data_IF_737345467620
#
_entry.id   IF_737345467620
#
_cell.length_a   1.000
_cell.length_b   1.000
_cell.length_c   1.000
_cell.angle_alpha   90.00
_cell.angle_beta   90.00
_cell.angle_gamma   90.00
#
_symmetry.space_group_name_H-M   'P 1'
#
loop_
_entity.id
_entity.type
_entity.pdbx_description
1 polymer ?
#
# COMPACT_ATOMS: atom_id res chain seq x y z
N UNK A 1 2.94 2.51 27.93
CA UNK A 1 3.37 2.16 26.61
C UNK A 1 3.54 0.21 26.83
N UNK A 2 3.30 -1.23 26.13
CA UNK A 2 4.10 -1.93 26.27
C UNK A 2 5.70 -2.01 25.73
N UNK A 3 6.36 -2.82 25.49
CA UNK A 3 7.09 -3.20 25.06
C UNK A 3 7.59 -2.55 23.77
N UNK A 4 8.46 -2.84 23.11
CA UNK A 4 7.92 -2.09 21.16
C UNK A 4 9.17 -3.26 20.90
N UNK A 5 8.21 -3.73 20.12
CA UNK A 5 9.19 -4.56 19.05
C UNK A 5 9.27 -4.00 17.58
N UNK A 6 10.88 -4.14 17.34
CA UNK A 6 11.33 -3.69 16.47
C UNK A 6 12.12 -4.69 15.27
N UNK A 7 11.20 -4.81 14.19
CA UNK A 7 11.33 -6.12 13.38
C UNK A 7 12.69 -5.61 12.69
N UNK A 8 13.35 -6.65 12.05
CA UNK A 8 14.94 -6.38 11.52
C UNK A 8 14.32 -6.38 10.09
N UNK A 9 12.85 -6.77 9.57
CA UNK A 9 12.61 -6.97 8.17
C UNK A 9 11.41 -6.14 8.25
N UNK A 10 11.58 -4.59 7.55
CA UNK A 10 10.41 -3.89 7.85
C UNK A 10 10.54 -3.39 6.00
N UNK A 11 11.45 -3.95 5.09
CA UNK A 11 11.87 -3.45 3.55
C UNK A 11 11.98 -5.37 2.78
N UNK A 12 11.85 -4.61 1.60
CA UNK A 12 12.37 -5.50 0.50
C UNK A 12 13.57 -5.35 0.80
N UNK A 13 14.06 -6.89 0.42
CA UNK A 13 15.66 -7.05 0.24
C UNK A 13 15.99 -8.07 1.55
N UNK A 14 17.30 -7.93 2.00
CA UNK A 14 17.76 -8.50 2.97
C UNK A 14 17.06 -7.91 4.63
N UNK A 15 17.13 -9.14 5.39
CA UNK A 15 16.82 -8.56 7.06
C UNK A 15 18.15 -7.45 7.50
N UNK A 16 17.78 -6.61 8.26
CA UNK A 16 18.83 -6.21 9.07
C UNK A 16 19.52 -6.63 9.63
N UNK A 17 20.91 -6.32 9.91
CA UNK A 17 21.60 -6.66 11.10
C UNK A 17 21.59 -6.36 12.68
N UNK A 18 21.34 -6.45 13.72
CA UNK A 18 21.41 -5.29 14.98
C UNK A 18 22.77 -5.11 15.34
N UNK A 19 22.51 -3.98 15.68
CA UNK A 19 24.22 -3.38 15.97
C UNK A 19 24.07 -2.94 17.33
N UNK A 20 22.84 -2.85 18.43
CA UNK A 20 23.16 -3.10 19.53
C UNK A 20 22.84 -4.54 20.00
N UNK A 21 23.08 -4.45 21.21
CA UNK A 21 22.53 -5.50 22.32
C UNK A 21 21.95 -5.14 23.96
N UNK A 22 21.28 -6.62 24.15
CA UNK A 22 20.68 -6.45 25.29
C UNK A 22 21.55 -5.62 26.73
N UNK A 23 20.55 -4.36 27.04
CA UNK A 23 21.35 -3.43 28.13
C UNK A 23 21.33 -2.23 27.54
N UNK A 24 21.73 -2.53 26.33
CA UNK A 24 21.99 -0.89 25.46
C UNK A 24 20.41 -0.16 26.11
N UNK A 25 21.06 1.10 26.43
CA UNK A 25 20.09 2.47 26.66
C UNK A 25 20.31 3.42 25.21
N UNK A 26 19.02 3.84 24.60
CA UNK A 26 18.54 3.85 23.12
C UNK A 26 17.92 4.87 23.62
N UNK A 27 17.83 6.00 22.34
CA UNK A 27 16.97 7.28 22.76
C UNK A 27 16.02 7.15 21.31
N UNK A 28 14.95 7.88 21.31
CA UNK A 28 14.01 8.22 19.86
C UNK A 28 15.44 8.60 18.83
N UNK A 29 15.56 7.85 17.74
CA UNK A 29 16.27 8.16 16.58
C UNK A 29 17.61 7.54 16.71
N UNK A 30 18.00 7.16 18.14
CA UNK A 30 19.34 5.67 17.76
C UNK A 30 19.45 4.65 16.99
N UNK A 31 20.01 4.73 15.87
CA UNK A 31 20.70 3.54 14.98
C UNK A 31 20.49 2.42 15.72
N UNK A 32 19.45 1.00 15.71
CA UNK A 32 19.98 -0.09 15.63
C UNK A 32 20.29 -1.29 15.10
N UNK A 33 20.01 -1.25 13.96
CA UNK A 33 20.36 -1.88 12.86
C UNK A 33 20.37 -1.76 11.32
N UNK A 34 21.46 -2.15 10.48
CA UNK A 34 21.70 -1.61 9.53
C UNK A 34 21.51 -2.63 8.46
N UNK A 35 21.55 -2.82 7.06
CA UNK A 35 21.16 -3.55 5.84
C UNK A 35 22.17 -4.16 5.89
N UNK A 36 22.04 -5.90 5.45
CA UNK A 36 22.96 -6.39 5.25
C UNK A 36 23.25 -6.79 3.60
N UNK A 37 22.44 -5.89 2.94
CA UNK A 37 22.32 -6.10 1.40
C UNK A 37 21.54 -4.92 1.11
N UNK A 38 20.71 -4.94 -0.14
CA UNK A 38 19.54 -4.32 -0.33
C UNK A 38 18.68 -4.49 0.88
N UNK A 39 18.73 -3.16 1.56
CA UNK A 39 17.77 -2.59 2.58
C UNK A 39 17.60 -1.03 3.02
N UNK A 40 17.44 -0.98 4.01
CA UNK A 40 17.39 0.28 4.42
C UNK A 40 17.46 0.62 5.75
N UNK A 41 18.34 1.39 6.92
CA UNK A 41 18.53 1.41 8.11
C UNK A 41 17.04 1.43 9.30
N UNK A 42 17.52 1.26 9.97
CA UNK A 42 16.50 1.06 11.50
C UNK A 42 17.25 1.49 12.77
N UNK A 43 16.19 2.25 12.94
CA UNK A 43 16.01 3.00 14.16
C UNK A 43 15.60 2.96 15.63
N UNK A 44 15.59 3.04 16.72
CA UNK A 44 15.02 2.95 17.88
C UNK A 44 13.81 4.29 17.51
N UNK A 45 12.47 4.19 17.74
CA UNK A 45 11.28 4.91 17.96
C UNK A 45 10.82 5.31 18.79
N UNK A 46 11.77 5.16 20.38
CA UNK A 46 10.87 5.30 21.58
C UNK A 46 12.88 5.75 22.20
N UNK A 47 12.61 6.32 23.52
CA UNK A 47 13.66 6.40 24.74
C UNK A 47 13.38 4.79 25.43
N UNK A 48 14.46 4.46 25.91
CA UNK A 48 14.40 2.96 26.59
C UNK A 48 15.39 2.49 26.71
N UNK A 49 15.44 0.58 26.88
CA UNK A 49 16.85 0.27 27.03
C UNK A 49 16.17 -1.24 26.01
N UNK A 50 17.09 -1.73 25.81
CA UNK A 50 17.20 -2.86 24.74
C UNK A 50 17.01 -4.22 25.70
N UNK A 51 15.84 -4.95 25.93
CA UNK A 51 15.69 -5.78 26.77
C UNK A 51 16.33 -7.01 25.94
N UNK A 52 15.55 -7.28 24.54
CA UNK A 52 16.44 -8.48 23.90
C UNK A 52 17.16 -8.58 22.71
N UNK A 53 17.42 -8.58 21.95
CA UNK A 53 17.77 -8.95 20.21
C UNK A 53 17.60 -10.33 19.92
N UNK A 54 16.26 -10.77 19.31
CA UNK A 54 16.38 -11.89 18.74
C UNK A 54 16.81 -12.23 17.00
N UNK A 55 16.86 -13.18 16.34
CA UNK A 55 16.98 -13.45 15.05
C UNK A 55 15.99 -12.57 14.06
N UNK A 56 14.70 -12.03 14.44
CA UNK A 56 13.95 -11.48 13.73
C UNK A 56 13.61 -10.17 14.00
N UNK A 57 13.89 -9.33 15.21
CA UNK A 57 13.32 -8.24 15.70
C UNK A 57 14.41 -7.86 17.39
N UNK A 58 14.21 -6.50 17.58
CA UNK A 58 15.03 -5.92 18.52
C UNK A 58 13.81 -5.98 20.18
N UNK A 59 13.78 -6.19 21.13
CA UNK A 59 12.44 -5.74 22.05
C UNK A 59 13.44 -4.47 22.76
N UNK A 60 12.30 -3.82 22.77
CA UNK A 60 12.98 -2.33 23.49
C UNK A 60 12.05 -1.87 24.53
N UNK A 61 12.15 -1.92 26.21
CA UNK A 61 10.96 -1.93 26.94
C UNK A 61 11.47 -0.07 27.31
N UNK A 62 10.24 0.37 26.82
CA UNK A 62 10.21 2.45 26.52
C UNK A 62 10.36 2.64 28.11
N UNK A 63 11.09 3.93 28.34
CA UNK A 63 11.04 4.72 29.56
C UNK A 63 9.57 4.99 29.55
N UNK A 64 9.48 5.57 31.24
CA UNK A 64 7.91 5.88 31.55
C UNK A 64 7.66 7.15 30.97
N UNK A 65 8.66 8.14 30.44
CA UNK A 65 8.90 9.35 29.96
C UNK A 65 9.55 9.09 28.40
N UNK A 66 8.40 10.10 27.48
CA UNK A 66 8.86 9.77 26.26
C UNK A 66 8.78 10.97 25.80
N UNK A 67 10.42 11.81 25.40
CA UNK A 67 10.34 12.81 24.95
C UNK A 67 10.20 12.79 23.51
N UNK A 68 9.87 14.09 23.21
CA UNK A 68 9.60 14.61 22.04
C UNK A 68 11.08 14.78 21.32
N UNK A 69 12.31 14.93 21.46
CA UNK A 69 13.63 14.79 21.26
C UNK A 69 14.12 13.83 20.27
N UNK A 70 14.56 13.65 19.66
CA UNK A 70 15.25 12.89 19.09
C UNK A 70 16.51 12.86 18.38
N UNK A 71 17.76 11.58 18.30
CA UNK A 71 19.05 11.86 17.63
C UNK A 71 18.88 12.30 15.97
N UNK A 72 19.29 13.59 15.77
CA UNK A 72 19.38 13.16 13.89
C UNK A 72 20.02 12.51 13.41
N UNK A 73 19.92 12.10 12.49
CA UNK A 73 20.65 11.33 11.52
C UNK A 73 21.95 12.39 10.90
N UNK A 74 23.50 11.63 10.40
CA UNK A 74 24.27 12.37 10.28
C UNK A 74 25.29 11.68 8.95
N UNK A 75 24.94 12.51 7.76
CA UNK A 75 25.83 13.01 6.98
C UNK A 75 27.37 13.25 6.48
N UNK A 76 27.87 12.87 5.72
CA UNK A 76 29.59 13.39 5.55
C UNK A 76 29.24 14.70 5.28
N UNK A 77 28.24 14.99 3.47
CA UNK A 77 27.65 16.36 3.49
C UNK A 77 26.22 15.91 3.64
N UNK A 78 26.02 17.09 4.30
CA UNK A 78 24.80 17.81 4.36
C UNK A 78 23.35 18.30 3.37
N UNK A 79 24.21 19.04 2.63
CA UNK A 79 23.75 19.16 1.09
C UNK A 79 23.26 18.17 0.31
N UNK A 80 23.70 17.00 0.57
CA UNK A 80 23.72 15.70 -0.14
C UNK A 80 22.39 15.17 0.16
N UNK A 81 21.20 15.71 -0.19
CA UNK A 81 19.73 15.06 0.21
C UNK A 81 19.40 13.78 -0.07
N UNK A 82 20.31 12.65 -1.22
CA UNK A 82 19.75 11.40 -1.26
C UNK A 82 20.24 10.59 -0.09
N UNK A 83 21.84 11.20 -0.08
CA UNK A 83 22.37 10.57 1.41
C UNK A 83 21.32 10.52 2.50
N UNK A 84 21.25 11.94 3.07
CA UNK A 84 20.40 11.95 3.72
C UNK A 84 18.95 10.90 4.01
N UNK A 85 18.32 10.78 2.79
CA UNK A 85 17.17 9.71 2.58
C UNK A 85 17.38 8.61 2.53
N UNK A 86 18.50 8.05 2.04
CA UNK A 86 18.92 6.97 2.61
C UNK A 86 19.35 6.76 4.06
N UNK A 87 20.42 7.32 4.67
CA UNK A 87 20.48 7.13 5.64
C UNK A 87 19.51 7.47 7.12
N UNK A 88 18.13 8.25 6.71
CA UNK A 88 16.62 8.32 7.43
C UNK A 88 16.16 7.45 7.46
N UNK A 89 17.07 5.80 6.82
CA UNK A 89 16.14 4.85 6.74
C UNK A 89 14.83 4.36 6.47
N UNK A 90 14.61 5.74 5.41
CA UNK A 90 12.96 6.01 4.83
C UNK A 90 12.87 4.80 3.47
N UNK A 91 11.76 3.82 3.33
CA UNK A 91 10.82 3.45 2.51
C UNK A 91 9.65 3.55 2.26
N UNK A 92 8.93 2.83 1.14
CA UNK A 92 8.05 3.36 0.37
C UNK A 92 6.94 2.71 1.35
N UNK A 93 6.06 3.70 1.96
CA UNK A 93 5.56 3.52 3.32
C UNK A 93 3.81 2.88 3.04
N UNK A 94 3.38 2.88 1.69
CA UNK A 94 2.18 2.62 1.00
C UNK A 94 2.30 1.31 0.43
N UNK A 95 3.27 0.65 0.34
CA UNK A 95 3.63 -0.63 -0.50
C UNK A 95 4.59 -1.66 0.61
N UNK A 96 5.40 -2.44 -0.41
CA UNK A 96 6.31 -3.41 0.17
C UNK A 96 7.74 -2.64 0.31
N UNK A 97 7.36 -1.73 0.87
CA UNK A 97 8.78 -1.15 1.53
C UNK A 97 10.05 -0.80 0.47
N UNK A 98 10.12 -0.96 -0.33
CA UNK A 98 11.09 -0.74 -1.61
C UNK A 98 12.13 0.67 -0.66
N UNK A 99 13.44 0.45 -0.44
CA UNK A 99 14.17 1.98 0.17
C UNK A 99 14.42 2.56 -1.00
N UNK A 100 13.74 4.00 -0.49
CA UNK A 100 13.24 4.97 -1.09
C UNK A 100 14.60 5.80 -1.72
N UNK A 101 15.44 5.77 -0.89
CA UNK A 101 17.03 6.00 -1.59
C UNK A 101 17.71 5.68 -2.51
N UNK A 102 17.19 4.00 -2.76
CA UNK A 102 17.76 3.34 -4.04
C UNK A 102 16.50 4.02 -5.04
N UNK A 103 15.18 4.37 -4.60
CA UNK A 103 14.31 4.46 -5.85
C UNK A 103 14.94 5.94 -6.71
N UNK A 104 15.11 6.61 -5.34
CA UNK A 104 15.62 8.25 -5.77
C UNK A 104 17.19 8.18 -6.32
N UNK A 105 17.84 7.63 -6.32
CA UNK A 105 18.86 7.17 -6.92
C UNK A 105 19.04 7.37 -8.41
N UNK A 106 17.86 7.42 -9.12
CA UNK A 106 17.85 7.95 -10.87
C UNK A 106 17.63 9.15 -11.36
N UNK A 107 18.59 9.12 -12.16
CA UNK A 107 18.25 11.00 -12.90
C UNK A 107 17.67 10.57 -13.82
N UNK A 108 16.54 11.10 -13.46
CA UNK A 108 15.31 11.13 -14.47
C UNK A 108 15.60 12.21 -15.99
N UNK A 109 16.49 13.03 -15.64
CA UNK A 109 17.38 14.41 -16.67
C UNK A 109 17.87 13.57 -18.40
N UNK A 110 18.64 12.18 -17.10
CA UNK A 110 19.59 11.39 -18.56
C UNK A 110 18.58 10.20 -18.56
N UNK A 111 17.48 10.02 -18.01
CA UNK A 111 16.67 8.62 -18.29
C UNK A 111 15.95 8.93 -20.03
N UNK A 112 16.18 7.84 -20.45
CA UNK A 112 15.28 8.12 -22.20
C UNK A 112 14.24 6.61 -21.42
N UNK A 113 13.17 6.98 -22.37
CA UNK A 113 12.06 6.36 -22.39
C UNK A 113 12.30 4.97 -22.92
N UNK A 114 11.72 4.11 -22.02
CA UNK A 114 12.07 2.69 -23.14
C UNK A 114 11.11 2.37 -24.18
N UNK A 115 11.32 1.55 -25.21
CA UNK A 115 10.79 1.34 -25.84
C UNK A 115 9.10 0.51 -25.90
N UNK A 116 8.07 1.25 -26.34
CA UNK A 116 6.78 1.17 -25.87
C UNK A 116 6.05 -0.43 -26.30
N UNK A 117 5.66 -1.49 -25.79
CA UNK A 117 5.01 -2.38 -25.91
C UNK A 117 3.72 -2.16 -26.96
N UNK A 118 3.88 -2.26 -28.35
CA UNK A 118 2.27 -2.03 -28.98
C UNK A 118 1.34 -2.13 -29.01
N UNK A 119 1.45 -3.70 -28.40
CA UNK A 119 0.43 -4.48 -28.18
C UNK A 119 -0.60 -3.95 -26.87
N UNK A 120 0.08 -3.77 -26.01
CA UNK A 120 -0.91 -2.97 -24.79
C UNK A 120 -0.45 -1.10 -24.87
N UNK A 121 -0.01 -0.76 -25.79
CA UNK A 121 -0.22 0.79 -26.15
C UNK A 121 -0.45 0.84 -27.63
N UNK A 122 -1.94 0.29 -28.10
CA UNK A 122 -2.25 0.53 -29.40
C UNK A 122 -2.38 1.73 -29.80
N UNK A 123 -3.04 3.07 -29.44
CA UNK A 123 -3.50 3.63 -29.73
C UNK A 123 -2.59 4.80 -29.26
N UNK A 124 -0.79 4.76 -29.10
CA UNK A 124 -0.08 5.04 -29.04
C UNK A 124 0.84 4.90 -30.40
N UNK A 125 1.34 6.23 -31.13
CA UNK A 125 2.24 6.24 -31.85
C UNK A 125 3.54 5.68 -31.40
N UNK A 126 4.28 5.03 -32.65
CA UNK A 126 5.67 4.25 -32.73
C UNK A 126 6.28 4.70 -31.79
N UNK A 127 6.63 5.72 -32.43
CA UNK A 127 7.59 6.81 -32.04
C UNK A 127 7.09 8.21 -30.81
N UNK A 128 6.65 7.68 -30.03
CA UNK A 128 5.90 8.30 -28.76
C UNK A 128 6.75 8.23 -27.88
N UNK A 129 7.13 9.91 -27.73
CA UNK A 129 8.15 10.19 -26.41
C UNK A 129 7.35 11.20 -25.64
N UNK A 130 7.30 11.19 -23.99
CA UNK A 130 6.96 11.49 -22.78
C UNK A 130 8.18 13.04 -22.86
N UNK A 131 7.50 14.45 -23.08
CA UNK A 131 7.99 15.48 -23.35
C UNK A 131 8.92 15.85 -22.28
N UNK A 132 8.26 15.62 -20.84
CA UNK A 132 8.79 15.54 -19.44
C UNK A 132 9.18 14.34 -18.53
N UNK A 133 10.11 14.24 -17.84
CA UNK A 133 9.93 13.62 -16.70
C UNK A 133 9.18 13.64 -15.21
N UNK A 134 8.86 12.87 -14.60
CA UNK A 134 7.78 12.93 -13.43
C UNK A 134 8.06 11.95 -12.62
N UNK A 135 7.73 13.07 -11.00
CA UNK A 135 7.55 12.11 -9.88
C UNK A 135 6.28 12.44 -9.73
N UNK A 136 5.26 10.51 -9.52
CA UNK A 136 4.11 10.77 -9.63
C UNK A 136 4.03 10.51 -7.80
N UNK A 137 2.95 10.97 -7.43
CA UNK A 137 2.87 11.07 -5.93
C UNK A 137 1.49 10.24 -5.90
N UNK A 138 1.30 9.33 -5.43
CA UNK A 138 0.69 8.00 -4.94
C UNK A 138 0.03 8.70 -4.31
N UNK A 139 -1.53 9.53 -4.50
CA UNK A 139 -2.19 9.71 -3.18
C UNK A 139 -3.74 9.55 -3.23
N UNK A 140 -3.90 8.08 -3.89
CA UNK A 140 -5.43 7.32 -4.86
C UNK A 140 -5.80 6.64 -3.36
N UNK A 141 -5.03 5.91 -2.19
CA UNK A 141 -6.01 5.75 -0.80
C UNK A 141 -6.76 4.67 -1.54
N UNK A 142 -6.11 3.65 -2.15
CA UNK A 142 -6.68 2.19 -2.95
C UNK A 142 -7.60 1.51 -1.42
N UNK A 143 -7.09 1.46 -0.45
CA UNK A 143 -7.66 0.71 0.40
C UNK A 143 -9.04 0.99 0.99
N UNK A 144 -9.96 0.15 1.21
CA UNK A 144 -11.22 1.23 1.62
C UNK A 144 -11.70 1.16 3.04
N UNK A 145 -11.76 2.05 3.75
CA UNK A 145 -11.58 2.04 5.17
C UNK A 145 -10.23 2.89 5.65
N UNK A 146 -9.31 2.99 5.19
CA UNK A 146 -8.38 3.89 5.24
C UNK A 146 -8.42 5.34 5.22
N UNK A 147 -7.55 6.16 5.94
CA UNK A 147 -7.37 7.48 5.66
C UNK A 147 -6.67 8.38 6.13
N UNK A 148 -5.96 7.94 6.67
CA UNK A 148 -4.08 8.27 7.01
C UNK A 148 -3.69 9.11 6.12
N UNK A 149 -3.69 8.69 5.01
CA UNK A 149 -2.90 9.69 3.84
C UNK A 149 -4.01 10.91 3.60
N UNK A 150 -4.68 10.80 3.26
CA UNK A 150 -5.90 11.81 3.37
C UNK A 150 -5.76 13.00 4.22
N UNK A 151 -6.02 12.38 5.92
CA UNK A 151 -5.59 13.19 6.94
C UNK A 151 -4.32 14.10 6.68
N UNK A 152 -3.39 13.29 6.31
CA UNK A 152 -1.88 14.11 6.00
C UNK A 152 -1.77 14.80 5.01
N UNK A 153 -2.72 14.72 3.79
CA UNK A 153 -2.83 16.43 3.04
C UNK A 153 -3.97 17.57 3.66
N UNK A 154 -4.09 17.04 4.53
CA UNK A 154 -5.66 18.15 5.26
C UNK A 154 -4.81 18.68 6.40
N UNK A 155 -3.80 17.94 7.18
CA UNK A 155 -2.94 18.57 8.24
C UNK A 155 -1.37 18.98 7.36
N UNK A 156 -1.00 18.25 6.63
CA UNK A 156 0.39 18.77 6.59
C UNK A 156 0.95 18.41 5.14
N UNK A 157 -0.12 19.69 4.78
CA UNK A 157 -0.15 19.61 2.82
C UNK A 157 1.41 20.65 2.73
N UNK A 158 1.86 21.18 3.39
CA UNK A 158 3.21 21.85 3.23
C UNK A 158 3.99 21.27 3.19
N UNK A 159 4.47 20.26 4.21
CA UNK A 159 5.15 19.39 4.81
C UNK A 159 5.29 18.70 3.18
N UNK A 160 4.07 17.73 2.85
CA UNK A 160 4.23 16.96 1.33
C UNK A 160 4.65 17.62 0.21
N UNK A 161 4.11 18.42 0.17
CA UNK A 161 4.70 19.39 -1.48
C UNK A 161 5.91 19.69 -1.10
N UNK A 162 7.02 19.86 0.10
CA UNK A 162 8.07 20.18 0.39
C UNK A 162 8.92 18.85 -0.14
N UNK A 163 8.24 17.18 0.17
CA UNK A 163 8.87 16.54 -0.23
C UNK A 163 8.98 15.92 -1.63
N UNK A 164 7.77 16.13 -2.31
CA UNK A 164 7.96 16.32 -3.31
C UNK A 164 8.84 17.23 -3.95
N UNK A 165 9.11 18.43 -4.05
CA UNK A 165 10.05 19.40 -4.47
C UNK A 165 11.79 18.78 -4.13
N UNK A 166 11.56 18.07 -3.30
CA UNK A 166 13.18 16.88 -2.89
C UNK A 166 13.22 16.06 -3.52
N UNK A 167 12.08 15.25 -3.78
CA UNK A 167 12.22 14.03 -4.88
C UNK A 167 11.98 14.68 -6.62
N UNK A 168 11.91 15.61 -6.92
CA UNK A 168 12.26 16.02 -8.10
C UNK A 168 13.66 16.42 -8.59
N UNK A 169 14.01 17.46 -6.92
CA UNK A 169 15.32 18.06 -6.88
C UNK A 169 16.63 16.98 -6.76
N UNK A 170 16.29 15.31 -6.47
CA UNK A 170 17.23 14.55 -6.23
C UNK A 170 17.12 13.73 -7.16
N UNK A 171 15.77 13.72 -7.96
CA UNK A 171 15.98 12.91 -9.38
C UNK A 171 15.82 13.80 -10.32
N UNK A 172 16.09 14.90 -10.73
CA UNK A 172 16.44 15.99 -11.59
C UNK A 172 14.93 15.97 -12.82
N UNK A 173 13.76 15.46 -12.25
CA UNK A 173 12.54 15.28 -13.02
C UNK A 173 11.98 16.05 -12.58
N UNK A 174 11.24 16.93 -14.32
CA UNK A 174 10.96 18.36 -14.42
C UNK A 174 9.30 18.61 -14.01
N UNK A 175 9.03 17.42 -13.73
CA UNK A 175 7.32 17.95 -12.99
C UNK A 175 6.74 16.63 -11.69
N UNK A 176 6.10 17.36 -11.29
CA UNK A 176 5.21 16.31 -10.38
C UNK A 176 4.16 16.21 -10.61
N UNK A 177 3.07 15.29 -10.42
CA UNK A 177 1.69 15.05 -10.58
C UNK A 177 1.46 13.87 -8.90
N UNK A 178 0.61 14.58 -8.17
CA UNK A 178 -0.83 14.02 -7.32
C UNK A 178 -1.48 13.41 -8.09
N UNK A 179 -1.71 12.14 -7.66
CA UNK A 179 -2.76 10.85 -8.05
C UNK A 179 -3.39 10.99 -6.78
N UNK A 180 -4.61 11.44 -7.15
CA UNK A 180 -5.98 11.41 -5.79
C UNK A 180 -7.07 11.22 -6.53
N UNK A 181 -7.94 10.38 -5.95
CA UNK A 181 -9.30 10.10 -6.29
C UNK A 181 -10.17 10.83 -5.97
N UNK A 182 -10.83 11.22 -7.36
CA UNK A 182 -11.60 12.28 -7.78
C UNK A 182 -12.42 12.60 -6.24
N UNK A 183 -13.23 11.29 -5.43
CA UNK A 183 -13.82 11.53 -4.41
C UNK A 183 -13.53 12.23 -2.97
N UNK A 184 -12.11 12.42 -3.17
CA UNK A 184 -11.29 13.44 -1.84
C UNK A 184 -11.50 14.59 -2.01
N UNK A 185 -12.86 15.56 -2.39
CA UNK A 185 -12.70 17.30 -2.82
C UNK A 185 -12.35 17.94 -1.44
N UNK A 186 -12.31 17.80 -0.36
CA UNK A 186 -11.36 18.60 1.16
C UNK A 186 -10.11 18.40 0.64
N UNK A 187 -9.48 17.16 0.52
CA UNK A 187 -7.89 16.85 0.38
C UNK A 187 -7.41 17.88 -0.92
N UNK A 188 -8.56 17.49 -2.21
CA UNK A 188 -7.82 18.11 -3.33
C UNK A 188 -7.55 19.42 -3.12
N UNK A 189 -8.85 20.52 -2.62
CA UNK A 189 -8.73 21.37 -2.51
C UNK A 189 -8.19 22.52 -1.73
N UNK A 190 -7.59 21.78 -0.51
CA UNK A 190 -6.07 21.85 -0.05
C UNK A 190 -4.96 21.59 -0.63
N UNK A 191 -4.32 20.46 -1.70
CA UNK A 191 -3.58 20.95 -2.53
C UNK A 191 -3.76 21.61 -3.15
N UNK A 192 -4.26 21.69 -3.95
CA UNK A 192 -4.56 23.16 -5.19
C UNK A 192 -4.15 24.39 -4.33
N UNK A 193 -4.55 24.81 -3.21
CA UNK A 193 -4.22 25.39 -2.57
C UNK A 193 -2.55 25.43 -2.02
N UNK A 194 -1.90 24.24 -1.86
CA UNK A 194 -0.62 24.31 -1.40
C UNK A 194 0.40 24.51 -2.73
N UNK A 195 -0.40 23.88 -3.80
CA UNK A 195 0.34 24.46 -5.21
C UNK A 195 0.30 25.02 -5.60
N UNK A 196 -0.39 26.03 -5.28
CA UNK A 196 -0.61 27.19 -6.03
C UNK A 196 0.24 28.09 -6.58
N UNK A 197 1.16 28.33 -6.66
CA UNK A 197 3.02 29.13 -7.02
C UNK A 197 3.99 27.54 -7.30
N UNK A 198 3.29 26.83 -7.44
CA UNK A 198 4.42 25.44 -8.36
C UNK A 198 4.04 25.32 -9.59
N UNK A 199 4.70 25.98 -10.55
CA UNK A 199 4.66 25.55 -11.87
C UNK A 199 4.67 24.34 -12.04
N UNK A 200 5.21 23.24 -12.10
CA UNK A 200 6.05 22.07 -12.32
C UNK A 200 4.60 20.92 -11.79
N UNK A 201 3.97 21.25 -10.49
CA UNK A 201 3.16 20.44 -9.63
C UNK A 201 1.90 20.54 -9.98
N UNK A 202 1.30 19.41 -10.48
CA UNK A 202 0.05 19.43 -11.09
C UNK A 202 -0.53 18.07 -10.09
N UNK A 203 -2.16 18.09 -10.06
CA UNK A 203 -3.49 17.19 -9.51
C UNK A 203 -3.92 16.73 -10.80
N UNK A 204 -3.78 15.06 -10.60
CA UNK A 204 -4.92 13.97 -11.84
C UNK A 204 -5.83 13.67 -10.63
N UNK A 205 -7.09 13.54 -11.26
CA UNK A 205 -8.39 13.33 -10.72
C UNK A 205 -8.28 11.67 -11.27
N UNK A 206 -7.99 10.69 -10.30
CA UNK A 206 -8.10 9.20 -10.14
C UNK A 206 -9.62 8.91 -10.10
N UNK A 207 -9.93 7.84 -11.23
CA UNK A 207 -11.36 7.03 -10.83
C UNK A 207 -11.23 6.37 -9.36
N UNK A 208 -12.52 6.49 -8.66
CA UNK A 208 -13.15 5.67 -7.56
C UNK A 208 -12.85 4.07 -7.98
N UNK A 209 -12.00 3.41 -8.00
CA UNK A 209 -11.76 1.84 -8.52
C UNK A 209 -10.68 1.40 -8.13
N UNK A 210 -10.44 0.35 -7.76
CA UNK A 210 -9.54 -0.70 -7.47
C UNK A 210 -8.63 -1.47 -8.42
N UNK A 211 -7.20 -1.48 -8.84
CA UNK A 211 -6.43 -1.01 -8.15
C UNK A 211 -5.60 0.01 -8.50
N UNK A 212 -6.45 1.85 -8.63
CA UNK A 212 -5.59 2.61 -8.64
C UNK A 212 -4.43 3.19 -8.00
N UNK A 213 -3.96 2.53 -7.31
CA UNK A 213 -2.41 2.86 -6.11
C UNK A 213 -1.51 1.86 -7.09
N UNK A 214 -2.10 0.90 -8.20
CA UNK A 214 -0.80 0.04 -8.16
C UNK A 214 0.28 1.29 -9.02
N UNK A 215 1.57 0.64 -8.70
CA UNK A 215 2.52 2.01 -9.22
C UNK A 215 2.06 1.73 -11.39
N UNK A 216 2.23 1.00 -11.93
CA UNK A 216 1.44 0.95 -13.28
C UNK A 216 0.64 1.35 -13.61
N UNK A 217 -0.41 1.48 -12.67
CA UNK A 217 -1.59 1.77 -12.85
C UNK A 217 -1.79 3.51 -12.84
N UNK A 218 -0.84 4.00 -11.75
CA UNK A 218 -0.80 5.41 -11.58
C UNK A 218 -0.09 6.03 -12.51
N UNK A 219 0.94 5.06 -13.25
CA UNK A 219 1.62 6.04 -14.63
C UNK A 219 0.83 5.79 -15.87
N UNK A 220 -0.05 4.77 -16.04
CA UNK A 220 -1.22 4.67 -16.97
C UNK A 220 -2.04 6.03 -16.68
N UNK A 221 -2.74 5.96 -15.29
CA UNK A 221 -3.96 7.60 -15.59
C UNK A 221 -2.95 8.50 -15.52
N UNK A 222 -1.49 8.51 -14.97
CA UNK A 222 -0.97 9.96 -15.27
C UNK A 222 -0.58 10.51 -16.70
N UNK A 223 -0.19 9.20 -17.01
CA UNK A 223 0.88 9.91 -18.68
C UNK A 223 0.77 9.17 -19.14
N UNK A 224 -0.32 8.54 -19.38
CA UNK A 224 -1.11 7.74 -20.49
C UNK A 224 -0.30 6.36 -21.36
N UNK A 225 0.72 5.80 -20.46
CA UNK A 225 1.72 5.23 -20.73
C UNK A 225 1.33 3.78 -20.16
N UNK A 226 0.86 2.62 -20.91
CA UNK A 226 1.11 0.82 -20.37
C UNK A 226 2.14 0.41 -20.22
N UNK A 227 2.76 0.17 -19.07
CA UNK A 227 3.98 -0.54 -18.70
C UNK A 227 3.91 -2.41 -18.54
N UNK A 228 4.91 -2.81 -19.34
CA UNK A 228 4.88 -4.72 -19.47
C UNK A 228 5.07 -4.77 -17.77
N UNK A 229 4.65 -6.24 -17.33
CA UNK A 229 4.81 -6.71 -16.16
C UNK A 229 6.85 -6.36 -15.48
N UNK A 230 7.54 -5.88 -16.69
CA UNK A 230 8.68 -6.08 -16.59
C UNK A 230 9.42 -4.89 -16.48
N UNK A 231 8.47 -3.94 -16.84
CA UNK A 231 9.12 -2.69 -16.81
C UNK A 231 8.93 -2.02 -15.42
N UNK A 232 9.85 -0.74 -14.87
CA UNK A 232 9.54 -0.57 -13.95
C UNK A 232 8.94 0.96 -14.34
N UNK A 233 8.79 1.69 -13.38
CA UNK A 233 7.91 3.73 -13.81
C UNK A 233 9.12 4.08 -14.90
N UNK A 234 10.23 4.00 -14.93
CA UNK A 234 11.62 4.58 -14.60
C UNK A 234 11.54 4.47 -16.59
N UNK A 235 10.93 3.38 -17.31
CA UNK A 235 10.81 3.14 -18.57
C UNK A 235 10.01 4.18 -18.90
N UNK A 236 9.02 4.87 -18.26
CA UNK A 236 7.99 6.07 -18.81
C UNK A 236 8.99 7.19 -18.37
N UNK A 237 9.85 7.69 -18.03
CA UNK A 237 10.74 8.76 -17.27
C UNK A 237 9.97 9.41 -16.23
N UNK A 238 9.78 8.41 -15.22
CA UNK A 238 8.87 8.67 -13.99
C UNK A 238 9.21 7.49 -12.82
N UNK A 239 9.09 8.76 -11.55
CA UNK A 239 9.28 7.51 -10.22
C UNK A 239 7.82 7.34 -9.75
N UNK A 240 7.04 6.58 -8.75
CA UNK A 240 5.89 6.54 -8.57
C UNK A 240 6.64 6.54 -6.77
N UNK A 241 6.04 7.75 -6.19
CA UNK A 241 6.47 8.26 -4.57
C UNK A 241 5.06 7.67 -4.26
N UNK A 242 4.95 7.27 -2.57
CA UNK A 242 3.83 7.64 -1.71
C UNK A 242 3.43 9.07 -1.13
N UNK A 243 2.73 9.09 -0.78
CA UNK A 243 2.03 10.32 -0.47
C UNK A 243 3.21 10.79 1.31
N UNK A 244 2.69 9.91 2.14
CA UNK A 244 3.70 9.56 3.19
C UNK A 244 5.11 9.85 3.38
N UNK A 245 5.55 8.75 2.05
CA UNK A 245 7.01 8.73 1.88
C UNK A 245 7.68 9.85 1.55
N UNK A 246 6.65 10.87 0.88
CA UNK A 246 7.62 12.31 0.22
C UNK A 246 7.28 13.32 1.83
N UNK A 247 6.33 12.83 2.42
CA UNK A 247 6.19 13.78 3.98
C UNK A 247 7.54 13.16 4.91
N UNK A 248 7.83 11.84 4.75
CA UNK A 248 8.83 11.67 5.49
C UNK A 248 10.38 11.77 4.80
N UNK A 249 10.52 12.26 3.75
CA UNK A 249 11.36 12.81 2.90
C UNK A 249 12.13 14.15 3.36
N UNK A 250 10.82 15.26 3.41
CA UNK A 250 10.72 16.69 3.91
C UNK A 250 11.26 16.20 5.40
N UNK A 251 11.05 15.67 6.02
CA UNK A 251 11.12 15.70 7.21
C UNK A 251 12.58 15.12 7.67
N UNK A 252 13.29 14.50 6.85
CA UNK A 252 15.08 13.33 6.84
C UNK A 252 15.84 14.82 6.66
N UNK A 253 15.39 15.70 5.48
CA UNK A 253 15.96 16.76 4.67
C UNK A 253 15.88 18.04 5.89
N UNK A 254 14.87 18.19 5.99
CA UNK A 254 14.38 19.61 6.49
C UNK A 254 15.19 19.42 8.51
N UNK A 255 14.91 18.43 9.00
CA UNK A 255 14.73 17.97 10.09
C UNK A 255 16.23 17.19 10.68
N UNK A 256 16.55 16.50 9.86
CA UNK A 256 17.30 15.06 10.11
C UNK A 256 16.78 14.19 11.11
N UNK A 257 15.24 13.93 10.42
CA UNK A 257 14.63 12.96 11.31
C UNK A 257 14.45 11.53 11.02
N UNK A 258 15.39 10.95 11.31
CA UNK A 258 15.38 9.30 10.68
C UNK A 258 13.56 8.66 10.83
N UNK A 259 13.39 7.83 9.82
CA UNK A 259 11.91 7.31 9.62
C UNK A 259 11.60 6.23 10.92
N UNK A 260 10.97 7.02 11.66
CA UNK A 260 11.02 6.13 13.10
C UNK A 260 9.55 5.94 13.68
N UNK A 261 8.54 7.02 12.99
CA UNK A 261 7.39 6.52 13.04
C UNK A 261 6.20 6.51 11.55
N UNK A 262 4.73 5.85 11.93
CA UNK A 262 3.77 5.38 10.55
C UNK A 262 2.99 6.10 11.27
N UNK A 263 2.32 6.89 10.02
CA UNK A 263 0.45 7.38 10.02
C UNK A 263 -0.13 6.38 9.62
N UNK A 264 -0.91 5.70 10.83
CA UNK A 264 -2.30 4.59 10.13
C UNK A 264 -3.62 5.09 10.86
N UNK A 265 -4.34 3.82 10.04
CA UNK A 265 -5.87 3.96 10.39
C UNK A 265 -6.72 2.65 11.14
N UNK A 266 -7.07 2.78 12.34
CA UNK A 266 -7.94 1.95 13.10
C UNK A 266 -9.06 1.80 12.75
N UNK A 267 -9.76 0.67 12.59
CA UNK A 267 -11.43 0.38 11.89
C UNK A 267 -11.50 -0.54 12.45
N UNK A 268 -13.10 -0.95 12.72
CA UNK A 268 -13.79 -1.89 11.92
C UNK A 268 -14.54 -1.95 13.83
N UNK A 269 -14.69 -3.55 14.12
CA UNK A 269 -15.40 -3.53 15.72
C UNK A 269 -14.43 -2.88 16.40
N UNK A 270 -14.99 -1.65 16.15
CA UNK A 270 -13.97 -0.89 17.53
C UNK A 270 -15.14 -0.28 18.41
N UNK A 271 -15.29 -0.42 20.29
CA UNK A 271 -16.12 0.33 20.64
C UNK A 271 -16.54 1.83 20.26
N UNK A 272 -17.61 2.39 20.42
CA UNK A 272 -17.57 3.58 19.85
C UNK A 272 -18.36 3.75 18.23
N UNK A 273 -18.59 2.72 17.70
CA UNK A 273 -18.91 2.46 16.25
C UNK A 273 -17.58 2.20 15.37
N UNK A 274 -18.38 2.34 13.75
CA UNK A 274 -17.63 2.15 12.62
C UNK A 274 -16.55 3.42 12.24
N UNK A 275 -16.42 4.30 13.03
CA UNK A 275 -15.27 5.69 12.49
C UNK A 275 -13.61 5.10 12.42
N UNK A 276 -13.29 5.84 11.50
CA UNK A 276 -11.81 5.89 11.50
C UNK A 276 -11.08 6.59 12.57
N UNK A 277 -10.30 6.10 12.95
CA UNK A 277 -9.55 6.45 14.64
C UNK A 277 -7.96 6.53 13.53
N UNK A 278 -7.54 7.69 13.08
CA UNK A 278 -6.23 7.58 11.99
C UNK A 278 -5.56 8.34 13.26
N UNK A 279 -4.50 7.64 13.54
CA UNK A 279 -3.46 8.08 14.31
C UNK A 279 -1.84 8.66 13.68
N UNK A 280 -1.79 9.46 13.56
CA UNK A 280 -0.40 10.46 13.18
C UNK A 280 0.98 10.15 13.83
N UNK A 281 1.63 9.63 13.12
CA UNK A 281 3.29 9.79 14.17
C UNK A 281 3.27 8.92 15.02
N UNK A 282 2.84 7.63 14.87
CA UNK A 282 2.77 6.51 15.98
C UNK A 282 4.01 5.86 15.47
N UNK A 283 5.08 5.28 16.89
CA UNK A 283 6.06 5.00 16.58
C UNK A 283 6.22 3.65 16.30
N UNK A 284 6.67 3.47 15.55
CA UNK A 284 7.04 2.05 14.79
C UNK A 284 7.57 0.77 16.19
N UNK A 285 6.65 -0.12 15.65
CA UNK A 285 7.08 -1.46 16.61
C UNK A 285 6.10 -1.65 17.71
N UNK A 286 4.98 -0.43 17.95
CA UNK A 286 3.89 -0.27 19.19
C UNK A 286 3.02 -1.80 18.52
N UNK A 287 2.53 -2.12 19.54
CA UNK A 287 1.96 -3.37 19.13
C UNK A 287 0.48 -3.25 18.35
N UNK A 288 -0.02 -3.98 17.85
CA UNK A 288 -1.53 -3.85 17.21
C UNK A 288 -2.55 -3.94 18.64
N UNK A 289 -2.25 -4.58 19.53
CA UNK A 289 -3.36 -4.23 20.34
C UNK A 289 -3.60 -3.14 21.49
N UNK A 290 -1.99 -2.82 21.95
CA UNK A 290 -1.97 -1.37 21.93
C UNK A 290 -3.18 -0.32 20.96
N UNK A 291 -2.45 -0.25 19.82
CA UNK A 291 -3.68 0.76 18.60
C UNK A 291 -5.03 0.55 18.90
N UNK A 292 -5.48 -0.98 18.92
CA UNK A 292 -7.18 -1.06 19.55
C UNK A 292 -7.23 -0.44 20.64
N UNK A 293 -6.53 -0.21 21.60
CA UNK A 293 -7.38 0.13 22.77
C UNK A 293 -7.36 1.13 23.08
N UNK A 294 -6.13 1.86 22.29
CA UNK A 294 -6.37 3.61 21.55
C UNK A 294 -7.03 4.06 21.30
N UNK A 295 -7.64 2.86 20.20
CA UNK A 295 -9.24 3.42 19.31
C UNK A 295 -10.36 3.42 20.33
N UNK A 296 -10.59 2.51 21.20
CA UNK A 296 -11.88 2.46 22.33
C UNK A 296 -11.68 1.07 22.45
N UNK A 297 -10.69 0.18 22.24
CA UNK A 297 -11.17 -1.58 22.47
C UNK A 297 -12.09 -2.11 21.64
N UNK A 298 -11.92 -3.29 21.36
CA UNK A 298 -12.58 -4.55 20.40
C UNK A 298 -14.06 -4.53 21.00
N UNK A 299 -14.99 -4.30 20.30
CA UNK A 299 -16.66 -3.59 20.32
C UNK A 299 -16.92 -5.74 20.25
N UNK A 300 -16.38 -6.56 21.08
CA UNK A 300 -17.67 -7.83 21.23
C UNK A 300 -16.74 -8.96 20.33
N UNK A 301 -17.57 -9.88 19.68
CA UNK A 301 -17.21 -11.29 19.06
C UNK A 301 -16.54 -10.22 17.51
N UNK A 302 -15.18 -10.56 17.45
CA UNK A 302 -14.54 -10.51 16.20
C UNK A 302 -13.90 -12.07 15.14
N UNK A 303 -13.94 -11.36 13.78
CA UNK A 303 -13.97 -12.40 13.16
C UNK A 303 -11.91 -12.21 12.86
N UNK A 304 -11.38 -11.69 12.28
CA UNK A 304 -10.03 -11.40 12.11
C UNK A 304 -9.28 -10.31 12.94
N UNK A 305 -8.20 -10.37 12.67
CA UNK A 305 -7.63 -8.80 13.11
C UNK A 305 -6.59 -8.65 11.33
N UNK A 306 -6.30 -7.92 10.70
CA UNK A 306 -5.78 -7.81 9.62
C UNK A 306 -5.11 -6.27 10.14
N UNK A 307 -3.91 -6.58 9.26
CA UNK A 307 -2.70 -5.28 9.79
C UNK A 307 -2.60 -4.95 7.91
N UNK A 308 -2.51 -3.84 7.84
CA UNK A 308 -2.65 -3.41 6.31
C UNK A 308 -4.06 -3.05 6.33
N UNK A 309 -4.34 -3.17 4.89
CA UNK A 309 -5.62 -2.73 4.34
C UNK A 309 -6.56 -3.62 4.03
N UNK A 310 -7.69 -3.30 3.73
CA UNK A 310 -8.80 -4.34 3.65
C UNK A 310 -8.01 -5.50 2.04
N UNK A 311 -7.21 -4.69 0.91
CA UNK A 311 -7.47 -5.70 0.19
C UNK A 311 -6.27 -6.81 0.27
N UNK A 312 -5.36 -5.52 0.61
CA UNK A 312 -3.65 -6.16 0.33
C UNK A 312 -2.97 -6.70 1.75
N UNK A 313 -4.00 -6.38 3.41
CA UNK A 313 -3.73 -6.46 4.44
C UNK A 313 -3.94 -8.31 4.59
N UNK A 314 -2.88 -8.59 5.63
CA UNK A 314 -3.10 -10.13 6.27
C UNK A 314 -3.72 -9.99 7.43
N UNK A 315 -3.88 -11.44 7.95
CA UNK A 315 -4.03 -11.44 9.38
C UNK A 315 -3.20 -11.29 10.45
N UNK A 316 -3.20 -11.13 11.66
CA UNK A 316 -1.87 -10.43 12.55
C UNK A 316 -2.84 -10.89 13.92
N UNK A 317 -2.14 -11.18 15.05
CA UNK A 317 -2.24 -11.21 16.63
C UNK A 317 -2.01 -9.46 17.32
N UNK A 318 -2.88 -9.61 18.47
CA UNK A 318 -2.58 -8.50 19.01
C UNK A 318 -1.04 -7.63 19.63
N UNK A 319 -0.42 -8.82 19.69
CA UNK A 319 0.94 -8.38 20.43
C UNK A 319 1.83 -8.00 18.98
N UNK A 320 1.29 -8.07 17.72
CA UNK A 320 2.27 -7.95 16.16
C UNK A 320 2.80 -6.23 16.25
N UNK A 321 3.75 -6.04 16.52
CA UNK A 321 4.12 -4.67 15.89
C UNK A 321 3.73 -4.19 15.05
N UNK A 322 3.20 -3.08 14.73
CA UNK A 322 3.65 -2.26 13.36
C UNK A 322 4.66 -1.95 12.56
N UNK A 323 4.87 -1.79 11.78
CA UNK A 323 6.07 -1.63 10.91
C UNK A 323 5.70 -0.45 10.05
N UNK A 324 6.98 0.38 9.39
CA UNK A 324 7.09 1.46 8.41
C UNK A 324 6.45 1.49 7.32
N UNK A 325 5.46 -0.31 7.14
CA UNK A 325 4.60 0.15 5.78
C UNK A 325 3.12 -0.73 6.64
N UNK A 326 3.07 0.14 7.65
CA UNK A 326 1.68 -1.15 8.05
C UNK A 326 0.61 0.57 7.74
N UNK A 327 -0.15 0.51 7.08
CA UNK A 327 -1.20 1.37 6.54
C UNK A 327 -2.36 1.40 7.90
N UNK A 328 -2.79 0.36 8.23
CA UNK A 328 -4.09 0.47 8.91
C UNK A 328 -3.93 -1.11 9.95
N UNK A 329 -4.93 -1.08 10.86
CA UNK A 329 -5.04 -2.01 11.63
C UNK A 329 -6.74 -2.37 11.09
N UNK A 330 -7.44 -3.49 11.03
CA UNK A 330 -9.15 -3.68 10.59
C UNK A 330 -9.46 -4.65 11.47
N UNK A 331 -10.38 -4.44 12.32
CA UNK A 331 -11.32 -5.72 13.52
C UNK A 331 -12.19 -5.67 12.97
N UNK A 332 -12.39 -7.34 11.88
CA UNK A 332 -13.44 -7.67 11.56
C UNK A 332 -14.76 -8.34 11.68
N UNK A 333 -16.10 -8.28 11.28
CA UNK A 333 -16.86 -8.89 11.70
C UNK A 333 -16.71 -10.53 11.58
N UNK A 334 -17.19 -11.40 12.31
CA UNK A 334 -17.34 -12.66 12.31
C UNK A 334 -17.33 -13.15 10.53
N UNK A 335 -16.75 -14.45 10.43
CA UNK A 335 -16.88 -15.21 8.83
C UNK A 335 -18.11 -15.69 9.00
N UNK A 336 -19.26 -15.94 8.27
CA UNK A 336 -20.25 -16.72 7.55
C UNK A 336 -19.60 -17.87 7.52
N UNK A 337 -20.99 -18.96 8.01
CA UNK A 337 -20.44 -20.26 8.29
C UNK A 337 -20.86 -21.05 6.75
N UNK A 338 -20.36 -21.52 5.86
CA UNK A 338 -20.52 -21.99 4.63
C UNK A 338 -21.44 -23.76 5.53
N UNK A 339 -20.45 -24.64 6.32
CA UNK A 339 -21.03 -25.61 6.68
C UNK A 339 -20.45 -26.89 5.66
N UNK A 340 -19.53 -26.40 5.42
CA UNK A 340 -19.25 -27.78 4.53
C UNK A 340 -19.00 -27.59 2.77
N UNK A 341 -20.07 -26.66 2.35
CA UNK A 341 -20.19 -26.54 0.94
C UNK A 341 -19.01 -26.33 0.49
N UNK A 342 -19.19 -26.89 -1.50
CA UNK A 342 -18.25 -27.07 -2.35
C UNK A 342 -17.96 -25.56 -2.75
N UNK A 343 -16.33 -24.84 -2.75
CA UNK A 343 -15.65 -23.80 -2.44
C UNK A 343 -14.58 -23.58 -4.11
N UNK A 344 -14.96 -22.52 -5.35
CA UNK A 344 -13.86 -22.23 -5.70
C UNK A 344 -13.08 -20.73 -5.52
N UNK A 345 -12.00 -20.75 -6.16
CA UNK A 345 -11.13 -19.85 -5.52
C UNK A 345 -10.44 -19.73 -7.02
N UNK A 346 -10.85 -17.97 -7.23
CA UNK A 346 -10.50 -17.65 -8.64
C UNK A 346 -9.34 -16.66 -8.13
N UNK A 347 -7.92 -17.11 -8.62
CA UNK A 347 -6.97 -16.49 -8.01
C UNK A 347 -6.32 -15.65 -9.74
N UNK A 348 -5.63 -14.30 -8.66
CA UNK A 348 -5.24 -13.05 -9.82
C UNK A 348 -4.43 -12.75 -8.62
N UNK A 349 -3.71 -11.79 -9.34
CA UNK A 349 -2.69 -10.47 -9.05
C UNK A 349 -2.72 -9.34 -8.68
N UNK A 350 -4.31 -9.02 -8.89
CA UNK A 350 -4.66 -7.77 -8.34
C UNK A 350 -5.34 -8.23 -6.65
N UNK A 351 -4.80 -8.86 -5.96
CA UNK A 351 -5.55 -8.71 -4.28
C UNK A 351 -6.61 -9.81 -4.29
N UNK A 352 -5.98 -11.23 -4.95
CA UNK A 352 -6.52 -12.48 -5.23
C UNK A 352 -5.49 -13.75 -4.69
N UNK A 353 -4.73 -13.60 -4.09
CA UNK A 353 -3.81 -14.87 -3.84
C UNK A 353 -4.66 -15.90 -2.90
N UNK A 354 -3.95 -17.16 -3.69
CA UNK A 354 -4.88 -18.31 -3.94
C UNK A 354 -4.09 -18.97 -1.68
N UNK A 355 -3.23 -18.85 -1.26
CA UNK A 355 -2.84 -18.69 0.00
C UNK A 355 -4.02 -18.35 1.15
N UNK A 356 -4.00 -16.87 0.56
CA UNK A 356 -5.47 -16.17 1.51
C UNK A 356 -6.63 -16.34 1.46
N UNK A 357 -6.79 -17.03 0.05
CA UNK A 357 -8.45 -17.49 -0.23
C UNK A 357 -8.52 -18.84 0.41
N UNK A 358 -7.56 -19.68 0.29
CA UNK A 358 -7.88 -21.00 1.21
C UNK A 358 -8.10 -20.55 2.60
N UNK A 359 -7.42 -19.54 3.54
CA UNK A 359 -7.24 -19.25 4.85
C UNK A 359 -8.63 -19.18 4.99
N UNK A 360 -9.05 -18.45 4.26
CA UNK A 360 -10.80 -17.73 4.64
C UNK A 360 -11.61 -18.55 4.03
N UNK A 361 -11.70 -19.40 3.15
CA UNK A 361 -12.77 -20.27 2.94
C UNK A 361 -12.59 -21.38 4.20
N UNK A 362 -10.95 -21.74 4.59
CA UNK A 362 -10.90 -22.77 5.99
C UNK A 362 -11.97 -22.00 7.21
N UNK A 363 -11.77 -20.54 7.29
CA UNK A 363 -12.07 -19.63 8.15
C UNK A 363 -13.57 -19.64 8.23
N UNK A 364 -14.19 -19.90 6.95
CA UNK A 364 -15.84 -20.13 6.65
C UNK A 364 -16.29 -21.34 6.34
N UNK A 365 -15.49 -22.16 7.23
CA UNK A 365 -15.98 -24.14 6.86
C UNK A 365 -16.57 -24.25 5.78
N UNK A 366 -15.79 -24.14 4.72
CA UNK A 366 -16.23 -24.35 2.97
C UNK A 366 -14.59 -25.31 2.59
N UNK A 367 -15.61 -26.11 1.44
CA UNK A 367 -14.49 -27.04 1.25
C UNK A 367 -13.84 -26.73 -0.31
N UNK A 368 -12.69 -26.44 -0.11
CA UNK A 368 -11.85 -25.90 -1.45
C UNK A 368 -11.44 -27.17 -2.52
N UNK A 369 -12.24 -27.29 -4.13
CA UNK A 369 -12.65 -28.30 -4.51
C UNK A 369 -12.08 -27.64 -6.02
N UNK A 370 -12.27 -26.38 -6.33
CA UNK A 370 -11.88 -26.28 -7.48
C UNK A 370 -11.15 -25.05 -7.14
N UNK A 371 -9.13 -24.33 -7.73
CA UNK A 371 -8.51 -23.51 -8.38
C UNK A 371 -8.78 -22.85 -9.61
N UNK A 372 -9.20 -21.51 -10.03
CA UNK A 372 -8.83 -21.45 -11.23
C UNK A 372 -8.00 -20.14 -11.13
N UNK A 373 -7.22 -20.32 -12.54
CA UNK A 373 -6.56 -18.56 -12.32
C UNK A 373 -6.53 -17.18 -13.26
N UNK A 374 -6.66 -16.38 -13.48
CA UNK A 374 -7.03 -15.89 -13.98
C UNK A 374 -5.80 -15.57 -15.42
N UNK A 375 -6.34 -15.63 -16.58
CA UNK A 375 -5.26 -15.45 -17.94
C UNK A 375 -3.96 -14.33 -17.56
N UNK A 376 -4.38 -13.32 -16.98
CA UNK A 376 -3.57 -11.96 -16.81
C UNK A 376 -3.24 -12.23 -15.81
N UNK A 377 -3.15 -13.25 -14.88
CA UNK A 377 -2.08 -13.22 -13.66
C UNK A 377 -0.84 -14.11 -13.97
N UNK A 378 0.33 -13.49 -14.47
CA UNK A 378 1.46 -14.10 -14.58
C UNK A 378 3.01 -14.27 -13.62
N UNK A 379 3.15 -15.76 -13.90
CA UNK A 379 4.59 -15.28 -13.09
C UNK A 379 5.97 -14.99 -13.96
N UNK A 380 6.20 -13.86 -13.71
CA UNK A 380 7.60 -13.63 -14.47
C UNK A 380 9.37 -14.64 -14.46
N UNK A 381 8.99 -15.10 -13.48
CA UNK A 381 10.14 -16.10 -13.25
C UNK A 381 9.26 -17.29 -12.67
N UNK A 382 9.74 -18.66 -12.39
CA UNK A 382 9.27 -19.34 -11.36
C UNK A 382 9.07 -19.40 -10.13
N UNK A 383 8.08 -19.24 -9.67
CA UNK A 383 8.09 -19.01 -8.22
C UNK A 383 7.40 -17.53 -7.52
N UNK A 384 8.30 -16.70 -8.76
CA UNK A 384 7.97 -15.18 -8.25
C UNK A 384 6.29 -14.80 -8.11
N UNK A 385 6.32 -14.26 -7.06
CA UNK A 385 4.88 -13.01 -7.24
C UNK A 385 3.87 -12.91 -8.42
N UNK A 386 2.71 -13.73 -8.43
CA UNK A 386 1.98 -13.31 -9.59
C UNK A 386 1.70 -11.64 -9.80
N UNK A 387 2.21 -11.02 -10.87
CA UNK A 387 1.70 -9.81 -11.36
C UNK A 387 0.55 -9.96 -12.43
N UNK A 388 -0.24 -8.54 -12.80
CA UNK A 388 -0.99 -8.68 -13.41
C UNK A 388 -0.76 -7.91 -14.98
N UNK A 389 -0.96 -8.34 -15.97
CA UNK A 389 -0.75 -7.83 -17.58
C UNK A 389 -1.17 -6.23 -17.57
N UNK A 390 -2.79 -6.33 -17.19
CA UNK A 390 -3.13 -5.17 -17.15
C UNK A 390 -4.20 -4.69 -15.68
N UNK A 391 -3.21 -3.94 -14.52
CA UNK A 391 -3.91 -3.92 -13.60
C UNK A 391 -4.78 -3.01 -13.79
N UNK A 392 -6.37 -3.78 -12.90
CA UNK A 392 -7.52 -2.86 -13.15
C UNK A 392 -8.05 -3.47 -14.33
N UNK A 393 -8.20 -3.92 -15.23
CA UNK A 393 -8.85 -4.24 -16.63
C UNK A 393 -9.05 -6.13 -16.46
N UNK A 394 -9.73 -6.21 -16.65
CA UNK A 394 -10.40 -7.76 -16.52
C UNK A 394 -10.85 -8.71 -17.80
N UNK A 395 -9.95 -9.97 -18.24
CA UNK A 395 -10.45 -10.16 -19.45
C UNK A 395 -11.53 -11.13 -19.90
N UNK A 396 -12.15 -11.00 -18.58
CA UNK A 396 -14.05 -11.71 -18.39
C UNK A 396 -13.35 -13.23 -18.08
N UNK A 397 -14.05 -13.71 -17.14
CA UNK A 397 -14.41 -14.71 -15.85
C UNK A 397 -15.09 -16.15 -16.61
N UNK A 398 -15.47 -15.43 -17.38
CA UNK A 398 -16.65 -16.48 -18.06
C UNK A 398 -16.32 -18.16 -17.93
N UNK A 399 -14.99 -18.41 -18.38
CA UNK A 399 -14.50 -19.67 -18.69
C UNK A 399 -14.55 -20.59 -17.19
N UNK A 400 -13.58 -19.75 -16.52
CA UNK A 400 -13.28 -20.17 -15.03
C UNK A 400 -14.72 -20.30 -14.19
N UNK A 401 -15.84 -19.56 -14.44
CA UNK A 401 -17.62 -19.77 -13.59
C UNK A 401 -17.77 -21.54 -14.62
N UNK A 402 -17.86 -21.05 -15.55
CA UNK A 402 -18.09 -22.42 -16.07
C UNK A 402 -17.47 -23.68 -15.61
N UNK A 403 -15.96 -23.65 -15.39
CA UNK A 403 -15.21 -24.82 -14.41
C UNK A 403 -15.28 -24.44 -13.29
N UNK A 404 -15.90 -23.90 -12.88
CA UNK A 404 -16.44 -23.74 -11.12
C UNK A 404 -17.64 -24.29 -11.50
N UNK A 405 -18.55 -24.11 -11.63
CA UNK A 405 -19.99 -25.33 -12.31
C UNK A 405 -19.67 -26.59 -12.67
N UNK A 406 -18.80 -26.33 -13.26
CA UNK A 406 -18.33 -28.45 -13.53
C UNK A 406 -17.77 -29.05 -12.56
N UNK A 407 -17.21 -28.51 -11.78
CA UNK A 407 -16.29 -28.53 -10.18
C UNK A 407 -17.37 -28.79 -9.21
N UNK A 408 -18.69 -28.61 -9.45
CA UNK A 408 -19.75 -28.63 -8.47
C UNK A 408 -19.64 -27.57 -7.36
N UNK A 409 -19.10 -26.77 -7.87
CA UNK A 409 -18.75 -25.57 -6.60
C UNK A 409 -20.45 -24.87 -6.58
N UNK A 410 -20.62 -24.67 -4.82
CA UNK A 410 -22.01 -23.82 -4.70
C UNK A 410 -21.44 -22.38 -4.79
N UNK A 411 -19.98 -22.12 -4.17
CA UNK A 411 -19.66 -20.92 -3.48
C UNK A 411 -18.10 -20.67 -4.10
N UNK A 412 -18.03 -19.14 -4.85
CA UNK A 412 -16.60 -18.79 -5.47
C UNK A 412 -16.17 -18.13 -4.53
N UNK A 413 -14.81 -17.68 -4.60
CA UNK A 413 -14.16 -17.09 -3.25
C UNK A 413 -13.62 -16.25 -4.58
N UNK A 414 -13.58 -14.44 -4.53
CA UNK A 414 -12.61 -13.88 -5.50
C UNK A 414 -11.88 -12.55 -5.02
N UNK A 415 -10.82 -12.17 -6.05
CA UNK A 415 -10.45 -11.01 -5.26
C UNK A 415 -10.57 -9.82 -5.52
N UNK A 416 -10.39 -8.48 -5.42
CA UNK A 416 -11.40 -7.08 -5.42
C UNK A 416 -10.88 -6.52 -5.78
N UNK A 417 -10.32 -6.68 -7.52
CA UNK A 417 -9.92 -5.61 -8.46
C UNK A 417 -11.84 -5.62 -9.24
N UNK A 418 -11.68 -4.06 -9.17
CA UNK A 418 -13.59 -3.98 -9.61
C UNK A 418 -14.05 -4.57 -11.21
N UNK A 419 -13.29 -4.61 -11.53
CA UNK A 419 -13.35 -5.21 -12.98
C UNK A 419 -13.59 -7.09 -12.67
N UNK A 420 -12.75 -7.78 -11.94
CA UNK A 420 -13.13 -8.92 -11.91
C UNK A 420 -14.20 -9.14 -11.05
N UNK A 421 -14.88 -8.00 -10.10
CA UNK A 421 -15.83 -8.04 -9.10
C UNK A 421 -17.25 -8.44 -11.00
N UNK A 422 -17.12 -7.00 -11.15
CA UNK A 422 -18.33 -7.09 -12.17
C UNK A 422 -18.19 -8.12 -13.66
N UNK A 423 -17.46 -8.53 -13.62
CA UNK A 423 -17.41 -9.67 -14.75
C UNK A 423 -18.27 -10.99 -14.38
N UNK A 424 -17.42 -11.26 -12.64
CA UNK A 424 -18.38 -12.88 -12.26
C UNK A 424 -19.26 -12.62 -11.71
N UNK A 425 -19.53 -11.15 -10.95
CA UNK A 425 -21.03 -10.99 -10.94
C UNK A 425 -21.97 -10.89 -12.38
N UNK A 426 -21.57 -10.33 -13.31
CA UNK A 426 -22.14 -10.74 -14.43
C UNK A 426 -22.67 -12.29 -14.98
N UNK A 427 -21.74 -13.12 -15.09
CA UNK A 427 -21.99 -14.17 -14.78
C UNK A 427 -22.30 -15.35 -13.81
N UNK A 428 -21.49 -15.23 -12.94
CA UNK A 428 -21.58 -16.58 -11.57
C UNK A 428 -22.63 -16.77 -11.21
N UNK A 429 -23.64 -15.75 -10.40
CA UNK A 429 -25.28 -15.86 -10.13
C UNK A 429 -25.74 -16.27 -11.19
N UNK A 430 -25.89 -16.12 -12.69
CA UNK A 430 -26.50 -16.96 -13.76
C UNK A 430 -26.53 -18.46 -13.90
N UNK A 431 -25.41 -18.68 -13.11
CA UNK A 431 -24.88 -20.09 -13.15
C UNK A 431 -25.44 -20.90 -11.90
N UNK A 432 -25.58 -20.03 -11.12
CA UNK A 432 -26.39 -20.49 -9.78
C UNK A 432 -24.94 -20.58 -8.55
N UNK A 433 -23.96 -19.85 -9.01
CA UNK A 433 -22.71 -20.10 -8.10
C UNK A 433 -22.88 -18.51 -7.35
N UNK A 434 -23.05 -18.64 -5.79
CA UNK A 434 -22.81 -17.51 -4.83
C UNK A 434 -21.25 -17.31 -4.50
N UNK A 435 -21.06 -15.84 -4.78
CA UNK A 435 -19.73 -14.98 -4.97
C UNK A 435 -19.61 -14.62 -3.86
N UNK A 436 -18.60 -14.89 -2.88
CA UNK A 436 -17.61 -13.95 -2.29
C UNK A 436 -16.44 -12.98 -2.76
N UNK A 437 -16.35 -12.31 -2.32
CA UNK A 437 -15.26 -11.49 -2.29
C UNK A 437 -14.34 -11.98 -1.14
N UNK A 438 -13.02 -12.26 -1.15
CA UNK A 438 -11.84 -12.32 -0.01
C UNK A 438 -12.33 -11.14 0.91
N UNK A 439 -12.82 -10.31 0.75
CA UNK A 439 -12.62 -8.94 1.54
C UNK A 439 -14.26 -8.59 2.20
N UNK A 440 -15.19 -9.57 1.82
CA UNK A 440 -16.38 -9.24 2.13
C UNK A 440 -16.86 -8.96 3.81
N UNK A 441 -16.12 -9.88 4.76
CA UNK A 441 -16.09 -9.76 6.24
C UNK A 441 -15.54 -8.46 6.55
N UNK A 442 -14.64 -7.83 6.12
CA UNK A 442 -14.38 -6.78 6.28
C UNK A 442 -14.97 -5.08 5.33
N UNK A 443 -15.02 -5.55 4.73
CA UNK A 443 -16.08 -4.13 3.81
C UNK A 443 -17.38 -4.24 4.67
N UNK A 444 -17.59 -5.33 4.93
CA UNK A 444 -19.13 -5.24 6.00
C UNK A 444 -19.04 -4.42 6.94
N UNK A 445 -17.66 -4.73 7.73
CA UNK A 445 -17.32 -4.15 9.37
C UNK A 445 -17.15 -2.55 8.95
N UNK A 446 -16.23 -2.05 7.53
CA UNK A 446 -16.02 -0.74 7.72
C UNK A 446 -17.41 -0.08 7.08
N UNK A 447 -18.21 -0.80 6.47
CA UNK A 447 -19.65 -0.20 5.88
C UNK A 447 -19.45 0.50 4.65
N UNK A 448 -18.16 -0.27 3.44
CA UNK A 448 -17.69 -0.08 2.32
C UNK A 448 -18.74 -0.36 1.25
N UNK A 449 -19.10 -0.26 0.57
CA UNK A 449 -19.76 -0.56 -0.65
C UNK A 449 -18.54 -1.40 -2.00
N UNK A 450 -18.85 -2.73 -1.99
CA UNK A 450 -18.01 -2.78 -2.86
C UNK A 450 -17.84 -1.93 -4.68
N UNK A 451 -16.27 -2.19 -4.70
CA UNK A 451 -15.91 -1.75 -5.51
C UNK A 451 -16.55 -2.96 -7.43
N UNK A 452 -17.98 -2.32 -7.58
CA UNK A 452 -18.59 -2.83 -8.51
C UNK A 452 -18.59 -2.29 -9.79
N UNK A 453 -17.96 -0.62 -10.15
CA UNK A 453 -17.99 -0.04 -11.13
C UNK A 453 -16.82 -0.65 -12.32
N UNK A 454 -17.75 -0.86 -13.75
CA UNK A 454 -17.00 -1.39 -14.41
C UNK A 454 -15.90 -0.25 -15.11
N UNK A 455 -14.88 -0.33 -15.03
CA UNK A 455 -13.91 0.33 -15.91
C UNK A 455 -14.07 -0.30 -17.79
N UNK A 456 -15.11 -0.57 -17.80
CA UNK A 456 -15.00 -1.37 -19.23
C UNK A 456 -14.09 0.20 -20.33
N UNK A 457 -13.08 -0.40 -20.71
CA UNK A 457 -11.98 -0.05 -22.03
C UNK A 457 -13.17 1.06 -22.93
N UNK A 458 -12.88 2.13 -22.96
CA UNK A 458 -13.42 3.10 -23.58
C UNK A 458 -14.91 3.75 -24.13
N UNK A 459 -15.91 2.74 -23.44
CA UNK A 459 -17.30 3.04 -23.70
C UNK A 459 -17.65 3.25 -22.51
N UNK A 460 -17.03 3.08 -20.96
CA UNK A 460 -17.86 3.77 -20.09
C UNK A 460 -17.74 5.37 -20.01
N UNK A 461 -16.44 5.86 -20.96
CA UNK A 461 -16.95 7.29 -20.75
C UNK A 461 -18.10 8.45 -21.52
N UNK A 462 -18.65 6.77 -22.08
CA UNK A 462 -20.11 7.69 -23.04
C UNK A 462 -21.47 7.27 -22.49
N UNK A 463 -21.28 6.85 -20.80
CA UNK A 463 -22.14 6.55 -19.91
C UNK A 463 -22.68 8.04 -19.33
N UNK A 464 -24.14 8.36 -19.42
CA UNK A 464 -24.34 9.69 -18.66
C UNK A 464 -23.98 9.43 -17.46
N UNK A 465 -23.49 10.74 -16.62
CA UNK A 465 -22.98 10.56 -15.08
C UNK A 465 -24.07 10.09 -14.48
N UNK A 466 -23.79 9.28 -13.71
CA UNK A 466 -24.43 8.68 -12.53
C UNK A 466 -25.92 9.36 -12.78
N UNK A 467 -26.42 7.90 -12.50
CA UNK A 467 -28.17 7.47 -12.24
C UNK A 467 -28.04 5.67 -11.06
#
# INVERSE_FOLDING_TARGET
>A
MENVQILLRQHVGAPCAAIVKAGDEVKKGTKIATPTGLGANIFSSVYGVVEEVLEDRIVIRPDEEQKDEFVPIEVEDENDKLALVKEAGIVGMGGAGFPTGIKLGINLAETEMAELDAEINPELPADFKLEHSYILINAAECEPGLEHNIRQIEEQSDKVVRGVKYCMEITHADKAIFAIKKKNNKAIEILRKAIANEAEISIHLLPDIYPMGEERAVVRECLGVNLTTMQLPSAARSVVVNLETAAKIAEAIDEKKPCITKNLTVRGKINGGNQAHVFMDVPVGVSVGELIERAGGIDGVYGEIIMGGAFTGKATELDAPITKTTGGILVTIEFPDLHGANVGLLVCACGGSEERMREIAQKMNGKVVSVCRCKQAIENKPGAPLKCLRPGNCPGQVKNNMQFKKDKCEYIIIGNCSDCSNTVMASGPKMGLKVFHQTDHVMRTVGHGLYRTLRVSKQVDQLPNGK
#
